data_IF_713366977424
#
_entry.id   IF_713366977424
#
_cell.length_a   1.000
_cell.length_b   1.000
_cell.length_c   1.000
_cell.angle_alpha   90.00
_cell.angle_beta   90.00
_cell.angle_gamma   90.00
#
_symmetry.space_group_name_H-M   'P 1'
#
loop_
_entity.id
_entity.type
_entity.pdbx_description
1 polymer ?
#
# COMPACT_ATOMS: atom_id res chain seq x y z
N UNK A 1 -9.14 -15.72 18.11
CA UNK A 1 -8.23 -15.59 16.63
C UNK A 1 -8.33 -16.68 16.33
N UNK A 2 -8.11 -17.09 14.50
CA UNK A 2 -8.26 -18.30 14.19
C UNK A 2 -6.65 -18.48 14.23
N UNK A 3 -6.26 -19.93 14.08
CA UNK A 3 -4.70 -20.48 13.85
C UNK A 3 -3.92 -19.28 12.78
N UNK A 4 -4.26 -19.28 11.49
CA UNK A 4 -3.27 -18.34 10.37
C UNK A 4 -3.50 -17.37 10.99
N UNK A 5 -4.34 -16.29 11.67
CA UNK A 5 -4.53 -14.93 11.73
C UNK A 5 -3.81 -14.67 13.34
N UNK A 6 -3.83 -15.95 14.10
CA UNK A 6 -2.91 -15.86 15.31
C UNK A 6 -1.69 -15.78 15.21
N UNK A 7 -1.16 -16.90 14.40
CA UNK A 7 -0.09 -17.20 14.31
C UNK A 7 1.02 -16.02 13.55
N UNK A 8 -0.11 -15.53 12.61
CA UNK A 8 0.85 -14.33 11.87
C UNK A 8 1.15 -13.11 12.71
N UNK A 9 0.37 -12.42 13.78
CA UNK A 9 0.27 -11.99 14.68
C UNK A 9 1.46 -12.25 15.74
N UNK A 10 1.39 -13.70 16.50
CA UNK A 10 2.38 -14.10 17.34
C UNK A 10 3.68 -14.10 16.54
N UNK A 11 4.19 -13.96 15.59
CA UNK A 11 5.24 -14.16 14.84
C UNK A 11 5.68 -13.05 14.72
N UNK A 12 4.68 -11.55 14.14
CA UNK A 12 5.12 -10.41 13.73
C UNK A 12 5.60 -9.75 15.36
N UNK A 13 4.93 -10.23 16.35
CA UNK A 13 5.29 -9.83 17.79
C UNK A 13 6.48 -10.28 17.77
N UNK A 14 7.49 -11.80 17.91
CA UNK A 14 7.92 -12.43 18.21
C UNK A 14 9.30 -11.57 17.14
N UNK A 15 9.65 -11.50 15.64
CA UNK A 15 9.84 -10.91 15.28
C UNK A 15 10.69 -9.51 15.69
N UNK A 16 10.05 -8.81 16.01
CA UNK A 16 9.58 -7.46 16.51
C UNK A 16 10.64 -7.13 17.92
N UNK A 17 10.47 -8.09 18.66
CA UNK A 17 11.48 -8.16 19.72
C UNK A 17 12.57 -8.86 19.94
N UNK A 18 12.69 -10.06 18.76
CA UNK A 18 13.60 -10.66 18.40
C UNK A 18 15.17 -10.14 17.50
N UNK A 19 14.40 -9.53 16.72
CA UNK A 19 15.36 -9.06 15.73
C UNK A 19 15.42 -7.43 15.93
N UNK A 20 14.69 -6.85 16.23
CA UNK A 20 14.30 -5.33 16.67
C UNK A 20 14.51 -4.70 17.80
N UNK A 21 14.31 -5.91 18.90
CA UNK A 21 14.84 -5.16 20.11
C UNK A 21 13.62 -4.37 20.81
N UNK A 22 12.45 -4.69 19.78
CA UNK A 22 11.20 -3.86 20.41
C UNK A 22 11.03 -4.41 21.92
N UNK A 23 10.45 -3.51 23.06
CA UNK A 23 9.89 -2.99 23.92
C UNK A 23 8.27 -3.29 24.18
N UNK A 24 7.84 -4.48 25.05
CA UNK A 24 6.76 -4.19 25.08
C UNK A 24 5.90 -3.25 26.10
N UNK A 25 4.49 -2.81 25.67
CA UNK A 25 4.15 -1.50 26.33
C UNK A 25 2.71 -2.06 26.73
N UNK A 26 2.24 -1.10 28.01
CA UNK A 26 1.01 -1.99 28.31
C UNK A 26 1.05 -3.16 29.13
N UNK A 27 -0.34 -3.89 28.87
CA UNK A 27 -1.19 -4.98 29.25
C UNK A 27 -1.25 -5.62 28.10
N UNK A 28 -0.81 -5.36 26.90
CA UNK A 28 -0.64 -6.44 25.85
C UNK A 28 0.50 -6.99 25.10
N UNK A 29 0.08 -7.44 23.96
CA UNK A 29 1.80 -7.65 22.86
C UNK A 29 2.25 -6.59 21.84
N UNK A 30 1.04 -5.94 22.64
CA UNK A 30 1.81 -4.24 21.90
C UNK A 30 3.65 -3.81 22.09
N UNK A 31 3.97 -3.58 21.08
CA UNK A 31 5.34 -3.52 21.86
C UNK A 31 5.85 -2.11 20.66
N UNK A 32 7.15 -1.48 20.92
CA UNK A 32 7.91 -0.29 20.75
C UNK A 32 9.36 -0.20 20.41
N UNK A 33 9.34 0.39 19.47
CA UNK A 33 10.95 0.53 19.31
C UNK A 33 11.53 1.61 19.06
N UNK A 34 12.70 2.39 18.86
CA UNK A 34 13.15 3.33 17.85
C UNK A 34 13.60 2.88 16.51
N UNK A 35 13.38 3.87 15.41
CA UNK A 35 13.94 3.94 14.21
C UNK A 35 15.48 4.22 14.21
N UNK A 36 15.87 3.08 13.65
CA UNK A 36 17.57 3.84 14.02
C UNK A 36 17.90 4.74 13.24
N UNK A 37 17.52 4.94 12.32
CA UNK A 37 17.86 5.55 11.02
C UNK A 37 17.39 7.11 11.35
N UNK A 38 16.26 7.27 11.85
CA UNK A 38 15.42 8.61 12.29
C UNK A 38 15.27 9.27 13.79
N UNK A 39 16.02 8.09 14.86
CA UNK A 39 14.78 7.96 15.97
C UNK A 39 13.64 8.30 15.84
N UNK A 40 12.69 8.00 15.36
CA UNK A 40 11.68 8.27 15.59
C UNK A 40 11.17 7.11 15.98
N UNK A 41 9.64 6.87 16.89
CA UNK A 41 8.92 6.23 17.90
C UNK A 41 8.95 4.84 16.33
N UNK A 42 8.19 4.05 16.82
CA UNK A 42 7.74 2.91 15.91
C UNK A 42 6.67 2.12 16.91
N UNK A 43 5.73 1.97 16.74
CA UNK A 43 4.75 1.21 17.86
C UNK A 43 3.98 0.16 16.87
N UNK A 44 4.32 -1.38 17.43
CA UNK A 44 3.64 -2.12 16.59
C UNK A 44 2.70 -2.90 17.47
N UNK A 45 1.46 -3.03 16.81
CA UNK A 45 0.24 -2.91 17.43
C UNK A 45 -0.97 -3.82 16.79
N UNK A 46 -1.38 -5.09 16.64
CA UNK A 46 -2.41 -5.95 16.12
C UNK A 46 -4.19 -4.77 16.45
N UNK A 47 -4.65 -4.94 15.31
CA UNK A 47 -6.11 -4.97 15.58
C UNK A 47 -7.29 -5.91 14.71
N UNK A 48 -8.29 -5.94 15.66
CA UNK A 48 -9.47 -6.50 14.77
C UNK A 48 -9.60 -6.02 13.63
N UNK A 49 -9.97 -7.20 12.41
CA UNK A 49 -10.34 -6.78 11.09
C UNK A 49 -11.23 -5.68 11.35
N UNK A 50 -12.71 -6.36 11.81
CA UNK A 50 -13.71 -4.87 11.97
C UNK A 50 -13.51 -3.72 12.27
N UNK A 51 -12.41 -3.89 13.15
CA UNK A 51 -12.16 -2.49 13.71
C UNK A 51 -10.87 -1.76 13.17
N UNK A 52 -10.08 -2.35 12.65
CA UNK A 52 -9.39 -1.81 11.67
C UNK A 52 -10.12 -1.39 9.89
N UNK A 53 -11.25 -1.77 9.58
CA UNK A 53 -12.17 -1.21 8.63
C UNK A 53 -12.59 0.09 8.69
N UNK A 54 -12.95 0.22 9.96
CA UNK A 54 -13.71 1.43 10.58
C UNK A 54 -12.41 2.56 10.98
N UNK A 55 -11.14 2.08 11.43
CA UNK A 55 -10.13 2.99 11.78
C UNK A 55 -9.53 3.53 10.62
N UNK A 56 -9.76 2.82 9.54
CA UNK A 56 -8.36 3.35 8.18
C UNK A 56 -9.59 4.52 7.45
N UNK A 57 -10.78 4.52 8.04
CA UNK A 57 -12.05 5.43 7.43
C UNK A 57 -11.54 6.76 8.65
N UNK A 58 -11.71 6.55 9.49
CA UNK A 58 -12.20 7.68 10.61
C UNK A 58 -10.36 8.29 11.53
N UNK A 59 -9.56 7.33 11.31
CA UNK A 59 -8.55 7.68 12.08
C UNK A 59 -7.05 7.27 11.43
N UNK A 60 -6.95 7.38 9.78
CA UNK A 60 -5.89 7.07 8.67
C UNK A 60 -4.57 7.27 9.41
N UNK A 61 -4.40 8.52 9.88
CA UNK A 61 -3.42 9.12 10.20
C UNK A 61 -2.48 8.53 11.28
N UNK A 62 -3.55 7.34 12.16
CA UNK A 62 -3.18 6.77 13.15
C UNK A 62 -1.93 5.35 12.51
N UNK A 63 -1.71 4.64 11.48
CA UNK A 63 -1.44 3.89 10.34
C UNK A 63 -0.12 4.29 9.55
N UNK A 64 0.73 3.78 9.48
CA UNK A 64 2.04 4.11 8.76
C UNK A 64 1.88 3.22 7.51
N UNK A 65 1.84 1.67 8.10
CA UNK A 65 2.16 0.39 6.99
C UNK A 65 0.97 -0.69 7.96
N UNK A 66 0.67 -1.38 6.88
CA UNK A 66 0.02 -2.33 7.56
C UNK A 66 0.32 -3.42 6.64
N UNK A 67 0.65 -4.60 8.01
CA UNK A 67 0.84 -5.99 8.10
C UNK A 67 -0.07 -6.87 7.86
N UNK A 68 -0.71 -7.59 6.86
CA UNK A 68 -1.61 -8.38 7.39
C UNK A 68 -1.11 -9.69 5.49
N UNK A 69 -2.13 -10.82 5.68
CA UNK A 69 -2.06 -12.11 5.27
C UNK A 69 -2.98 -11.49 3.88
N UNK A 70 -2.67 -12.22 2.51
CA UNK A 70 -2.86 -12.08 1.44
C UNK A 70 -4.40 -11.66 1.26
N UNK A 71 -5.36 -12.65 1.59
CA UNK A 71 -6.66 -11.84 1.45
C UNK A 71 -7.11 -10.73 2.06
N UNK A 72 -7.07 -10.55 3.33
CA UNK A 72 -7.25 -9.06 4.20
C UNK A 72 -6.74 -8.26 3.50
N UNK A 73 -5.19 -8.42 3.08
CA UNK A 73 -4.74 -7.45 2.39
C UNK A 73 -5.45 -6.85 1.17
N UNK A 74 -5.51 -7.86 0.51
CA UNK A 74 -6.45 -7.84 -1.22
C UNK A 74 -7.94 -6.85 -0.81
N UNK A 75 -8.34 -7.02 0.28
CA UNK A 75 -9.83 -6.15 0.50
C UNK A 75 -9.10 -4.90 0.93
N UNK A 76 -8.09 -4.75 1.97
CA UNK A 76 -8.18 -3.68 2.71
C UNK A 76 -7.71 -2.47 1.39
N UNK A 77 -6.45 -3.17 0.73
CA UNK A 77 -5.62 -2.46 -0.16
C UNK A 77 -6.43 -1.86 -1.64
N UNK A 78 -7.44 -2.34 -1.88
CA UNK A 78 -8.57 -1.98 -2.68
C UNK A 78 -9.75 -0.84 -2.17
N UNK A 79 -10.14 -1.13 -0.91
CA UNK A 79 -11.02 -0.22 -0.41
C UNK A 79 -10.39 1.27 -0.05
N UNK A 80 -9.38 0.99 -0.03
CA UNK A 80 -8.13 2.18 0.36
C UNK A 80 -8.17 3.06 -0.89
N UNK A 81 -7.32 2.31 -1.82
CA UNK A 81 -7.31 2.64 -3.04
C UNK A 81 -8.70 3.70 -3.55
N UNK A 82 -9.49 2.75 -3.88
CA UNK A 82 -11.37 3.34 -3.96
C UNK A 82 -11.04 4.68 -3.17
N UNK A 83 -10.81 5.25 -2.06
CA UNK A 83 -10.86 6.29 -1.54
C UNK A 83 -10.09 7.51 -2.08
N UNK A 84 -8.77 6.76 -2.65
CA UNK A 84 -7.91 8.01 -2.91
C UNK A 84 -7.56 8.25 -4.57
N UNK A 85 -8.47 7.37 -5.34
CA UNK A 85 -9.04 7.94 -6.63
C UNK A 85 -8.62 6.40 -7.78
N UNK A 86 -9.24 5.21 -6.65
CA UNK A 86 -9.88 3.98 -6.95
C UNK A 86 -8.24 3.34 -7.79
N UNK A 87 -8.33 1.71 -8.13
CA UNK A 87 -7.38 0.72 -8.45
C UNK A 87 -6.20 1.03 -8.92
N UNK A 88 -6.92 1.79 -10.09
CA UNK A 88 -5.86 2.26 -11.29
C UNK A 88 -4.82 3.34 -10.97
N UNK A 89 -4.90 3.70 -9.99
CA UNK A 89 -3.41 4.42 -9.18
C UNK A 89 -2.49 3.53 -8.48
N UNK A 90 -2.93 2.30 -7.96
CA UNK A 90 -2.12 1.61 -6.61
C UNK A 90 -1.20 0.86 -7.58
N UNK A 91 -0.01 1.10 -7.14
CA UNK A 91 1.01 0.12 -7.43
C UNK A 91 1.15 -0.91 -7.08
N UNK A 92 1.97 -2.38 -7.38
CA UNK A 92 1.93 -3.84 -6.85
C UNK A 92 3.17 -3.93 -7.13
N UNK A 93 3.76 -4.92 -5.48
CA UNK A 93 4.77 -5.51 -5.95
C UNK A 93 4.55 -6.92 -5.37
N UNK A 94 5.26 -7.77 -6.10
CA UNK A 94 5.63 -8.98 -4.94
C UNK A 94 6.87 -9.32 -5.06
N UNK A 95 8.00 -9.64 -3.79
CA UNK A 95 8.84 -9.42 -3.20
C UNK A 95 9.73 -10.56 -2.80
N UNK A 96 10.76 -11.28 -3.09
CA UNK A 96 11.20 -12.21 -2.20
C UNK A 96 12.43 -11.30 -1.78
N UNK A 97 12.38 -11.10 -0.25
CA UNK A 97 13.28 -10.32 0.26
C UNK A 97 14.90 -11.11 0.40
N UNK A 98 14.76 -12.78 0.36
CA UNK A 98 16.17 -13.33 0.50
C UNK A 98 16.40 -13.35 -0.61
N UNK A 99 16.10 -13.70 -1.74
CA UNK A 99 16.57 -13.26 -3.25
C UNK A 99 17.08 -11.93 -4.14
N UNK A 100 16.15 -11.24 -3.83
CA UNK A 100 16.00 -10.04 -4.18
C UNK A 100 14.85 -9.88 -5.52
N UNK A 101 14.63 -11.25 -5.94
CA UNK A 101 14.06 -11.72 -6.92
C UNK A 101 12.62 -10.72 -6.95
N UNK A 102 11.75 -9.89 -7.84
CA UNK A 102 11.00 -9.28 -7.86
C UNK A 102 10.03 -8.89 -8.73
N UNK A 103 8.61 -8.67 -8.92
CA UNK A 103 7.33 -8.77 -9.93
C UNK A 103 7.19 -7.26 -9.53
N UNK A 104 6.95 -6.50 -10.55
CA UNK A 104 5.83 -5.30 -10.46
C UNK A 104 4.67 -5.55 -11.65
N UNK A 105 3.73 -4.94 -10.80
CA UNK A 105 2.50 -5.48 -11.73
C UNK A 105 1.22 -4.23 -11.35
N UNK A 106 0.58 -3.67 -12.27
CA UNK A 106 -0.60 -2.98 -12.01
C UNK A 106 -1.59 -3.94 -10.76
N UNK A 107 -2.03 -3.63 -9.87
CA UNK A 107 -2.54 -4.24 -8.90
C UNK A 107 -4.28 -4.66 -9.94
N UNK A 108 -4.88 -3.93 -10.53
CA UNK A 108 -5.79 -4.31 -11.05
C UNK A 108 -5.34 -4.91 -12.62
N UNK A 109 -6.81 -5.97 -13.08
CA UNK A 109 -6.52 -7.04 -14.38
C UNK A 109 -6.86 -5.69 -15.16
N UNK A 110 -6.86 -6.73 -16.37
CA UNK A 110 -7.06 -6.20 -18.15
C UNK A 110 -8.13 -5.61 -18.43
N UNK A 111 -8.93 -5.47 -17.60
CA UNK A 111 -9.96 -4.97 -17.97
C UNK A 111 -10.69 -4.44 -19.59
N UNK A 112 -11.04 -5.97 -20.29
CA UNK A 112 -10.99 -5.87 -21.79
C UNK A 112 -12.36 -5.53 -21.64
N UNK A 113 -13.44 -4.91 -21.50
CA UNK A 113 -14.12 -4.32 -21.91
C UNK A 113 -13.82 -2.48 -22.10
N UNK A 114 -12.56 -2.17 -21.78
CA UNK A 114 -12.25 -1.01 -22.20
C UNK A 114 -11.27 -1.07 -23.05
N UNK A 115 -11.20 -2.00 -23.75
CA UNK A 115 -9.64 -2.06 -24.93
C UNK A 115 -10.20 -1.17 -25.75
N UNK A 116 -8.98 -0.65 -26.40
CA UNK A 116 -8.45 0.47 -27.72
C UNK A 116 -9.72 1.53 -27.07
N UNK A 117 -10.03 1.65 -25.91
CA UNK A 117 -10.91 2.95 -25.97
C UNK A 117 -9.94 4.37 -24.77
N UNK A 118 -8.75 4.09 -24.79
CA UNK A 118 -8.48 5.13 -24.06
C UNK A 118 -9.08 5.49 -22.78
N UNK A 119 -9.58 4.72 -22.05
CA UNK A 119 -10.12 4.95 -20.72
C UNK A 119 -9.76 4.60 -19.27
N UNK A 120 -8.69 3.70 -19.54
CA UNK A 120 -7.77 3.57 -18.40
C UNK A 120 -7.42 3.76 -17.62
N UNK A 121 -6.61 4.46 -16.45
CA UNK A 121 -5.68 4.92 -15.73
C UNK A 121 -4.61 4.28 -15.94
N UNK A 122 -3.37 4.66 -16.49
CA UNK A 122 -2.01 3.76 -16.79
C UNK A 122 -1.52 4.02 -15.17
N UNK A 123 -2.05 5.01 -14.15
CA UNK A 123 -1.33 5.64 -12.80
C UNK A 123 -0.63 4.38 -12.77
N UNK A 124 -1.41 3.10 -11.85
CA UNK A 124 -0.97 2.23 -11.47
C UNK A 124 0.01 1.32 -12.10
N UNK A 125 0.64 1.06 -13.23
CA UNK A 125 1.39 0.57 -13.71
C UNK A 125 2.75 1.31 -13.81
N UNK A 126 2.63 2.58 -14.31
CA UNK A 126 3.60 3.65 -13.92
C UNK A 126 4.25 3.68 -12.65
N UNK A 127 3.05 3.57 -11.42
CA UNK A 127 3.60 3.94 -10.45
C UNK A 127 4.33 2.56 -10.21
N UNK A 128 4.10 1.25 -9.91
CA UNK A 128 4.82 0.29 -10.29
C UNK A 128 6.38 0.07 -10.90
N UNK A 129 6.24 0.76 -11.92
CA UNK A 129 7.46 1.01 -12.67
C UNK A 129 8.69 2.11 -11.90
N UNK A 130 8.01 2.49 -11.00
CA UNK A 130 8.77 3.35 -9.98
C UNK A 130 9.10 2.67 -9.40
N UNK A 131 8.08 2.25 -8.46
CA UNK A 131 8.60 1.15 -7.28
C UNK A 131 9.85 0.38 -7.65
N UNK A 132 9.53 -0.48 -9.27
CA UNK A 132 10.40 -0.96 -9.49
C UNK A 132 12.37 -0.39 -9.50
N UNK A 133 11.89 0.75 -9.77
CA UNK A 133 13.07 1.82 -9.65
C UNK A 133 13.96 1.64 -8.65
N UNK A 134 13.01 2.05 -7.38
CA UNK A 134 13.48 2.03 -6.43
C UNK A 134 13.90 0.97 -5.55
N UNK A 135 13.20 -0.48 -6.12
CA UNK A 135 14.19 -1.56 -5.59
C UNK A 135 15.31 -1.80 -6.43
N UNK A 136 15.89 -1.54 -7.64
CA UNK A 136 16.97 -1.33 -8.32
C UNK A 136 17.87 -0.47 -7.33
N UNK A 137 17.72 0.77 -6.65
CA UNK A 137 18.64 2.03 -6.35
C UNK A 137 18.25 2.96 -7.52
N UNK A 138 17.59 2.99 -8.29
CA UNK A 138 17.45 4.23 -9.02
C UNK A 138 16.57 5.18 -8.56
N UNK A 139 17.20 5.40 -6.99
CA UNK A 139 16.06 6.62 -7.01
C UNK A 139 15.87 7.92 -7.56
N UNK A 140 16.80 8.49 -8.31
CA UNK A 140 16.67 9.63 -9.21
C UNK A 140 15.55 9.46 -10.38
N UNK A 141 15.40 8.04 -11.18
CA UNK A 141 15.10 7.96 -11.93
C UNK A 141 13.35 7.58 -11.59
N UNK A 142 13.27 7.21 -10.49
CA UNK A 142 11.78 7.07 -9.46
C UNK A 142 11.75 8.11 -9.32
N UNK A 143 12.40 9.08 -8.63
CA UNK A 143 11.30 10.77 -8.51
C UNK A 143 11.16 11.42 -9.74
N UNK A 144 11.75 11.11 -10.86
CA UNK A 144 11.68 11.75 -12.21
C UNK A 144 9.98 11.56 -12.78
N UNK A 145 9.72 10.35 -12.49
CA UNK A 145 8.43 9.19 -13.20
C UNK A 145 7.18 10.22 -11.99
N UNK A 146 7.61 10.04 -10.83
CA UNK A 146 6.90 10.78 -9.54
C UNK A 146 6.46 12.30 -10.47
N UNK A 147 7.37 13.17 -10.05
CA UNK A 147 7.43 14.51 -11.14
C UNK A 147 6.55 14.79 -12.43
N UNK A 148 6.59 13.19 -13.23
CA UNK A 148 6.28 13.70 -14.30
C UNK A 148 4.86 13.33 -14.26
N UNK A 149 4.60 12.32 -13.39
CA UNK A 149 2.66 12.52 -12.96
C UNK A 149 2.26 13.13 -12.47
N UNK A 150 2.76 13.86 -11.30
CA UNK A 150 2.06 15.12 -10.91
C UNK A 150 2.27 16.69 -11.17
N UNK A 151 2.85 16.04 -12.63
CA UNK A 151 3.51 17.33 -13.49
C UNK A 151 1.99 17.18 -14.81
N UNK A 152 1.91 15.81 -15.10
CA UNK A 152 0.31 15.79 -15.85
C UNK A 152 -1.06 15.95 -15.20
N UNK A 153 -0.80 15.85 -14.27
CA UNK A 153 -2.32 15.68 -13.42
C UNK A 153 -2.48 17.12 -13.20
N UNK A 154 -1.28 17.82 -12.58
CA UNK A 154 -1.38 19.56 -12.04
C UNK A 154 -2.04 20.18 -13.74
N UNK A 155 -1.57 19.80 -14.71
CA UNK A 155 -1.41 20.35 -16.24
C UNK A 155 -2.82 20.35 -16.72
N UNK A 156 -3.66 18.81 -16.31
CA UNK A 156 -4.70 17.92 -16.75
C UNK A 156 -4.56 17.69 -18.35
N UNK A 157 -3.40 17.32 -18.65
CA UNK A 157 -2.91 16.94 -19.81
C UNK A 157 -3.38 15.40 -20.39
N UNK A 158 -3.73 14.86 -18.82
CA UNK A 158 -4.47 13.37 -19.05
C UNK A 158 -5.91 13.27 -18.97
N UNK A 159 -6.63 13.04 -20.40
CA UNK A 159 -7.88 13.98 -20.29
C UNK A 159 -8.99 13.26 -19.34
N UNK A 160 -8.63 11.68 -18.95
CA UNK A 160 -9.89 10.89 -19.14
C UNK A 160 -10.13 11.07 -17.05
N UNK A 161 -9.36 11.81 -16.50
CA UNK A 161 -8.99 11.55 -14.92
C UNK A 161 -9.42 12.79 -14.28
N UNK A 162 -10.30 13.76 -15.25
CA UNK A 162 -11.20 15.02 -14.90
C UNK A 162 -12.08 14.05 -14.55
N UNK A 163 -13.31 13.42 -15.03
CA UNK A 163 -14.28 13.08 -15.16
C UNK A 163 -13.95 12.69 -13.42
N UNK A 164 -14.62 13.15 -12.48
CA UNK A 164 -15.50 12.96 -11.13
C UNK A 164 -15.28 11.10 -11.05
N UNK A 165 -15.02 10.27 -9.99
CA UNK A 165 -15.25 9.10 -9.92
C UNK A 165 -16.06 9.10 -9.82
N UNK A 166 -17.07 9.91 -8.97
CA UNK A 166 -18.40 10.39 -8.12
C UNK A 166 -19.31 10.04 -9.30
N UNK A 167 -18.81 10.54 -10.58
CA UNK A 167 -20.01 10.60 -12.00
C UNK A 167 -20.34 8.77 -12.18
N UNK A 168 -19.49 8.57 -12.21
CA UNK A 168 -19.49 7.06 -12.63
C UNK A 168 -20.60 5.90 -11.75
N UNK A 169 -20.79 6.64 -10.55
CA UNK A 169 -21.81 5.58 -9.80
C UNK A 169 -22.69 6.65 -10.17
N UNK A 170 -23.38 7.41 -10.41
CA UNK A 170 -24.89 7.62 -11.29
C UNK A 170 -25.13 6.98 -12.23
N UNK A 171 -24.64 6.30 -13.19
CA UNK A 171 -25.08 5.32 -14.13
C UNK A 171 -25.67 4.21 -14.46
#
# INVERSE_FOLDING_TARGET
MKFTEGGFRDWGYQLAREEFGAKEIGKGPWCELENPTTGSKIVIKDVIADAMLQQVLTRPREYSVLATMNLNGDYISDALAAQVGGIGIAPGANINYDTGIAIFEATHGTAPKYTGQDKVNPGSIILSAEMMLRHMGWSAAADLIVKGVEGAISSKTCLLYTSDAADELSS
#
